data_IF_354232825229
#
_entry.id   IF_354232825229
#
_cell.length_a   1.000
_cell.length_b   1.000
_cell.length_c   1.000
_cell.angle_alpha   90.00
_cell.angle_beta   90.00
_cell.angle_gamma   90.00
#
_symmetry.space_group_name_H-M   'P 1'
#
loop_
_entity.id
_entity.type
_entity.pdbx_description
1 polymer ?
#
# COMPACT_ATOMS: atom_id res chain seq x y z
N UNK A 1 -18.25 44.13 -50.53
CA UNK A 1 -19.21 43.46 -50.04
C UNK A 1 -18.55 41.89 -49.67
N UNK A 2 -18.71 41.51 -48.43
CA UNK A 2 -18.16 40.18 -47.49
C UNK A 2 -19.32 39.14 -48.38
N UNK A 3 -18.18 37.95 -49.60
CA UNK A 3 -18.36 37.13 -50.38
C UNK A 3 -19.20 35.98 -48.82
N UNK A 4 -20.73 36.36 -48.45
CA UNK A 4 -20.97 35.34 -47.53
C UNK A 4 -22.61 35.07 -47.54
N UNK A 5 -22.91 33.66 -48.08
CA UNK A 5 -24.40 33.69 -48.13
C UNK A 5 -25.51 34.43 -46.86
N UNK A 6 -26.81 34.85 -47.60
CA UNK A 6 -28.17 35.63 -46.62
C UNK A 6 -27.85 34.77 -45.40
N UNK A 7 -28.00 33.49 -45.58
CA UNK A 7 -28.53 32.10 -44.95
C UNK A 7 -28.02 31.70 -43.63
N UNK A 8 -26.39 32.38 -43.91
CA UNK A 8 -25.44 32.16 -42.79
C UNK A 8 -25.28 33.35 -42.14
N UNK A 9 -25.63 34.58 -42.86
CA UNK A 9 -25.86 35.66 -41.64
C UNK A 9 -26.74 35.38 -40.79
N UNK A 10 -28.30 34.76 -41.42
CA UNK A 10 -29.86 34.85 -40.33
C UNK A 10 -29.35 33.35 -39.38
N UNK A 11 -28.17 32.40 -39.86
CA UNK A 11 -28.20 31.59 -39.06
C UNK A 11 -27.44 32.20 -38.09
N UNK A 12 -26.45 32.67 -38.35
CA UNK A 12 -25.42 33.42 -37.36
C UNK A 12 -26.58 34.46 -36.15
N UNK A 13 -26.79 35.48 -36.63
CA UNK A 13 -28.15 35.78 -36.28
C UNK A 13 -28.93 35.61 -34.84
N UNK A 14 -30.11 34.44 -35.58
CA UNK A 14 -30.46 33.90 -34.57
C UNK A 14 -29.69 32.92 -33.50
N UNK A 15 -28.81 32.25 -33.82
CA UNK A 15 -27.77 31.60 -33.33
C UNK A 15 -27.44 32.45 -31.89
N UNK A 16 -27.21 33.65 -32.41
CA UNK A 16 -26.34 35.35 -31.40
C UNK A 16 -27.83 35.14 -30.23
N UNK A 17 -28.63 35.34 -31.01
CA UNK A 17 -30.14 35.80 -30.08
C UNK A 17 -30.38 34.54 -29.05
N UNK A 18 -30.32 33.37 -29.53
CA UNK A 18 -30.54 32.32 -28.51
C UNK A 18 -29.78 31.96 -27.87
N UNK A 19 -28.24 32.02 -27.72
CA UNK A 19 -27.28 31.45 -27.37
C UNK A 19 -25.93 32.77 -26.82
N UNK A 20 -26.46 33.95 -27.23
CA UNK A 20 -25.43 34.58 -26.52
C UNK A 20 -24.22 34.68 -27.26
N UNK A 21 -24.04 33.77 -28.20
CA UNK A 21 -22.22 33.68 -28.79
C UNK A 21 -22.49 32.94 -30.38
N UNK A 22 -21.47 33.63 -30.62
CA UNK A 22 -20.68 33.55 -32.43
C UNK A 22 -19.87 31.97 -32.60
N UNK A 23 -19.36 32.21 -31.39
CA UNK A 23 -18.31 30.76 -31.52
C UNK A 23 -19.11 29.55 -31.76
N UNK A 24 -18.45 28.66 -32.43
CA UNK A 24 -19.10 27.34 -32.89
C UNK A 24 -19.22 26.12 -31.69
N UNK A 25 -20.36 25.90 -31.40
CA UNK A 25 -20.85 24.68 -30.36
C UNK A 25 -20.38 23.24 -30.81
N UNK A 26 -19.75 22.91 -28.98
CA UNK A 26 -19.07 21.67 -29.21
C UNK A 26 -20.51 20.91 -29.49
N UNK A 27 -20.03 19.54 -31.20
CA UNK A 27 -21.42 19.10 -31.38
C UNK A 27 -21.57 17.76 -30.50
N UNK A 28 -22.67 17.04 -30.52
CA UNK A 28 -22.94 16.25 -29.32
C UNK A 28 -22.03 14.85 -29.76
N UNK A 29 -20.90 14.51 -30.75
CA UNK A 29 -19.90 13.83 -30.65
C UNK A 29 -20.56 12.30 -30.84
N UNK A 30 -19.35 11.57 -31.22
CA UNK A 30 -19.38 10.25 -31.36
C UNK A 30 -19.99 9.25 -29.89
N UNK A 31 -21.38 8.91 -30.03
CA UNK A 31 -21.92 8.43 -29.31
C UNK A 31 -21.18 7.10 -28.86
N UNK A 32 -21.13 6.82 -27.43
CA UNK A 32 -20.24 5.68 -26.62
C UNK A 32 -20.97 4.76 -27.03
N UNK A 33 -19.69 3.36 -27.11
CA UNK A 33 -20.17 2.29 -27.17
C UNK A 33 -21.24 1.53 -25.65
N UNK A 34 -20.44 1.91 -25.07
CA UNK A 34 -20.98 1.49 -23.64
C UNK A 34 -22.09 2.19 -23.48
N UNK A 35 -23.26 1.61 -22.92
CA UNK A 35 -24.40 2.47 -22.33
C UNK A 35 -24.11 2.80 -20.82
N UNK A 36 -24.65 4.17 -20.00
CA UNK A 36 -25.04 4.46 -18.94
C UNK A 36 -24.96 3.34 -18.06
N UNK A 37 -25.85 2.10 -18.49
CA UNK A 37 -26.12 0.72 -17.40
C UNK A 37 -25.10 0.27 -17.69
N UNK A 38 -24.57 -0.08 -18.84
CA UNK A 38 -23.17 -1.08 -18.19
C UNK A 38 -21.70 -0.53 -17.92
N UNK A 39 -21.98 0.67 -17.79
CA UNK A 39 -20.80 1.51 -17.34
C UNK A 39 -21.08 1.55 -16.02
N UNK A 40 -22.30 1.31 -15.42
CA UNK A 40 -22.78 1.42 -13.75
C UNK A 40 -22.75 0.15 -13.61
N UNK A 41 -23.12 -0.90 -13.74
CA UNK A 41 -22.42 -2.37 -14.00
C UNK A 41 -20.93 -2.73 -13.36
N UNK A 42 -20.02 -2.13 -14.65
CA UNK A 42 -18.50 -1.92 -14.87
C UNK A 42 -18.28 -1.46 -13.50
N UNK A 43 -18.87 -0.12 -13.27
CA UNK A 43 -18.63 0.62 -11.74
C UNK A 43 -18.70 -0.48 -10.82
N UNK A 44 -20.04 -0.63 -10.26
CA UNK A 44 -20.13 -1.47 -9.04
C UNK A 44 -19.34 -3.09 -8.84
N UNK A 45 -19.05 -3.51 -10.26
CA UNK A 45 -18.50 -5.04 -10.47
C UNK A 45 -16.97 -4.46 -9.63
N UNK A 46 -16.38 -3.40 -10.36
CA UNK A 46 -15.08 -2.81 -9.77
C UNK A 46 -15.44 -2.27 -7.98
N UNK A 47 -15.87 -1.60 -7.61
CA UNK A 47 -15.95 -1.13 -6.31
C UNK A 47 -16.21 -2.41 -5.42
N UNK A 48 -16.67 -3.64 -5.94
CA UNK A 48 -17.20 -4.69 -5.07
C UNK A 48 -16.08 -5.72 -4.75
N UNK A 49 -15.07 -5.87 -5.91
CA UNK A 49 -13.66 -6.56 -6.36
C UNK A 49 -12.96 -5.24 -7.05
N UNK A 50 -11.75 -4.97 -6.61
CA UNK A 50 -11.08 -3.73 -6.87
C UNK A 50 -10.21 -4.45 -7.83
N UNK A 51 -9.82 -5.51 -7.89
CA UNK A 51 -8.39 -7.21 -8.59
C UNK A 51 -8.93 -6.83 -9.71
N UNK A 52 -10.14 -7.00 -9.84
CA UNK A 52 -10.43 -7.84 -10.99
C UNK A 52 -9.99 -7.24 -12.65
N UNK A 53 -9.61 -8.09 -13.55
CA UNK A 53 -8.93 -7.47 -14.56
C UNK A 53 -9.69 -6.82 -15.24
N UNK A 54 -9.23 -6.48 -16.63
CA UNK A 54 -10.39 -5.40 -17.63
C UNK A 54 -10.55 -7.15 -18.44
N UNK A 55 -9.57 -8.22 -18.41
CA UNK A 55 -10.47 -8.87 -19.16
C UNK A 55 -11.63 -9.76 -18.78
N UNK A 56 -11.17 -10.01 -17.34
CA UNK A 56 -12.27 -10.54 -16.19
C UNK A 56 -14.08 -9.72 -16.66
N UNK A 57 -13.58 -8.44 -16.99
CA UNK A 57 -14.75 -7.23 -17.03
C UNK A 57 -15.22 -7.30 -18.49
N UNK A 58 -14.23 -7.85 -19.37
CA UNK A 58 -14.64 -8.11 -21.13
C UNK A 58 -15.54 -8.96 -20.99
N UNK A 59 -14.90 -10.61 -20.20
CA UNK A 59 -15.64 -11.55 -20.37
C UNK A 59 -16.99 -11.64 -19.80
N UNK A 60 -17.20 -10.43 -18.71
CA UNK A 60 -18.63 -10.14 -17.93
C UNK A 60 -19.45 -9.61 -18.78
N UNK A 61 -19.07 -8.85 -19.82
CA UNK A 61 -20.02 -8.29 -20.62
C UNK A 61 -20.34 -8.56 -21.94
N UNK A 62 -19.51 -9.77 -22.44
CA UNK A 62 -19.70 -11.03 -23.89
C UNK A 62 -20.58 -11.72 -23.31
N UNK A 63 -20.72 -11.97 -22.08
CA UNK A 63 -21.90 -12.76 -21.63
C UNK A 63 -23.40 -12.65 -21.45
N UNK A 64 -23.20 -11.03 -21.13
CA UNK A 64 -24.44 -10.09 -21.10
C UNK A 64 -24.99 -9.96 -23.06
N UNK A 65 -24.08 -10.37 -24.10
CA UNK A 65 -24.07 -9.96 -25.28
C UNK A 65 -23.58 -8.56 -25.78
N UNK A 66 -22.52 -8.46 -25.09
CA UNK A 66 -22.27 -6.79 -25.16
C UNK A 66 -20.36 -6.69 -25.80
N UNK A 67 -20.30 -7.19 -26.87
CA UNK A 67 -18.48 -7.34 -26.93
C UNK A 67 -17.94 -5.59 -27.49
N UNK A 68 -16.88 -5.47 -26.44
CA UNK A 68 -16.03 -4.50 -26.50
C UNK A 68 -14.71 -4.82 -26.14
N UNK A 69 -13.97 -3.83 -26.73
CA UNK A 69 -12.28 -3.80 -26.49
C UNK A 69 -11.98 -3.94 -25.01
N UNK A 70 -11.21 -4.52 -24.17
CA UNK A 70 -10.59 -4.06 -23.10
C UNK A 70 -10.17 -2.34 -22.93
N UNK A 71 -9.69 -1.82 -23.61
CA UNK A 71 -9.41 -0.35 -23.86
C UNK A 71 -10.98 0.45 -23.66
N UNK A 72 -12.10 0.16 -24.12
CA UNK A 72 -13.11 0.72 -24.12
C UNK A 72 -13.74 0.37 -22.47
N UNK A 73 -13.53 -0.31 -21.74
CA UNK A 73 -13.60 -1.03 -20.52
C UNK A 73 -12.70 0.42 -19.62
N UNK A 74 -11.54 0.00 -19.93
CA UNK A 74 -10.74 1.11 -19.34
C UNK A 74 -10.51 2.73 -19.01
N UNK A 75 -11.14 2.94 -20.65
CA UNK A 75 -11.77 4.41 -20.63
C UNK A 75 -12.98 4.41 -19.67
N UNK A 76 -13.58 4.05 -20.00
CA UNK A 76 -15.42 4.12 -19.16
C UNK A 76 -14.71 3.97 -17.39
N UNK A 77 -13.65 3.22 -17.07
CA UNK A 77 -14.00 3.64 -15.86
C UNK A 77 -13.08 4.47 -15.41
N UNK A 78 -12.38 4.97 -15.85
CA UNK A 78 -11.29 6.31 -16.35
C UNK A 78 -12.15 7.59 -15.50
N UNK A 79 -13.07 7.44 -16.91
CA UNK A 79 -13.97 8.65 -16.63
C UNK A 79 -14.81 8.57 -15.23
N UNK A 80 -15.07 6.91 -15.16
CA UNK A 80 -16.21 7.30 -13.77
C UNK A 80 -15.09 7.64 -12.54
N UNK A 81 -13.87 7.84 -12.66
CA UNK A 81 -12.22 8.22 -11.59
C UNK A 81 -12.21 6.97 -10.99
N UNK A 82 -12.08 5.92 -11.50
CA UNK A 82 -11.28 4.71 -11.19
C UNK A 82 -10.03 4.34 -11.70
N UNK A 83 -9.14 4.41 -11.40
CA UNK A 83 -7.54 4.12 -11.93
C UNK A 83 -7.01 2.69 -11.40
N UNK A 84 -6.41 2.04 -12.28
CA UNK A 84 -5.65 0.59 -12.35
C UNK A 84 -4.22 1.79 -11.28
N UNK A 85 -3.84 1.15 -10.36
CA UNK A 85 -2.79 1.30 -10.02
C UNK A 85 -2.52 -0.05 -9.15
N UNK A 86 -0.79 0.33 -8.79
CA UNK A 86 0.11 -0.72 -7.99
C UNK A 86 -0.63 -0.63 -6.88
N UNK A 87 -0.75 -1.52 -5.90
CA UNK A 87 -1.40 -1.46 -4.89
C UNK A 87 -0.31 -1.81 -3.93
N UNK A 88 -0.86 -0.44 -2.66
CA UNK A 88 0.35 -1.17 -1.74
C UNK A 88 0.29 -2.28 -0.86
N UNK A 89 1.63 -2.70 -0.51
CA UNK A 89 2.11 -3.73 0.32
C UNK A 89 2.38 -2.90 1.82
N UNK A 90 1.19 -4.11 2.86
CA UNK A 90 1.12 -3.32 4.02
C UNK A 90 0.59 -4.24 5.18
N UNK A 91 1.46 -4.53 5.83
CA UNK A 91 1.06 -5.65 7.33
C UNK A 91 -0.53 -5.36 7.72
N UNK A 92 -1.68 -7.04 7.97
CA UNK A 92 -2.31 -6.68 8.10
C UNK A 92 -2.34 -6.58 9.89
N UNK A 93 -2.81 -5.28 10.29
CA UNK A 93 -2.71 -4.99 11.75
C UNK A 93 -4.33 -5.03 12.32
N UNK A 94 -4.00 -5.68 13.35
CA UNK A 94 -5.33 -6.14 14.25
C UNK A 94 -5.61 -4.74 14.71
N UNK A 95 -7.15 -4.29 15.17
CA UNK A 95 -7.48 -3.24 15.47
C UNK A 95 -6.72 -3.21 16.76
N UNK A 96 -6.19 -3.55 17.93
CA UNK A 96 -5.42 -3.80 19.12
C UNK A 96 -4.07 -3.50 18.89
N UNK A 97 -3.27 -4.13 17.52
CA UNK A 97 -1.87 -3.76 17.29
C UNK A 97 -1.93 -2.08 17.03
N UNK A 98 -3.27 -1.51 15.87
CA UNK A 98 -3.07 -0.33 15.69
C UNK A 98 -3.39 0.82 16.76
N UNK A 99 -3.95 0.40 17.65
CA UNK A 99 -4.03 1.33 19.13
C UNK A 99 -2.70 1.21 19.80
N UNK A 100 -2.05 -0.23 20.55
CA UNK A 100 -1.34 0.06 20.75
C UNK A 100 0.21 0.91 19.78
N UNK A 101 0.34 0.55 18.74
CA UNK A 101 1.05 1.41 18.19
C UNK A 101 0.83 3.01 17.79
N UNK A 102 -0.61 3.25 17.82
CA UNK A 102 -0.55 4.66 17.87
C UNK A 102 -0.11 5.37 19.06
N UNK A 103 -0.18 4.80 20.37
CA UNK A 103 -0.03 4.73 21.85
C UNK A 103 1.18 5.30 21.75
N UNK A 104 2.05 4.31 21.32
CA UNK A 104 3.55 4.02 21.37
C UNK A 104 4.25 5.50 20.40
N UNK A 105 3.49 5.65 19.50
CA UNK A 105 4.01 6.90 18.69
C UNK A 105 3.32 8.17 19.10
N UNK A 106 2.33 8.43 19.77
CA UNK A 106 1.55 9.60 20.68
C UNK A 106 3.36 9.63 22.01
N UNK A 107 3.56 8.73 22.66
CA UNK A 107 4.73 8.82 23.34
C UNK A 107 6.37 9.29 23.54
N UNK A 108 6.77 8.39 22.11
CA UNK A 108 7.63 8.71 21.88
C UNK A 108 7.85 10.03 20.69
N UNK A 109 6.77 10.49 20.42
CA UNK A 109 7.12 11.75 19.18
C UNK A 109 7.76 12.60 19.61
N UNK A 110 7.87 13.54 20.95
CA UNK A 110 8.51 14.57 21.37
C UNK A 110 9.43 13.88 22.13
N UNK A 111 10.34 12.84 21.79
CA UNK A 111 11.76 12.55 22.24
C UNK A 111 12.52 13.04 22.05
N UNK A 112 13.77 14.01 22.44
CA UNK A 112 14.89 14.48 22.19
C UNK A 112 15.71 13.33 21.27
N UNK A 113 16.58 14.11 19.81
CA UNK A 113 17.06 13.70 19.36
C UNK A 113 18.62 12.63 20.12
N UNK A 114 19.19 12.63 21.25
CA UNK A 114 19.87 12.07 21.89
C UNK A 114 19.08 10.73 22.13
N UNK A 115 17.73 10.93 22.59
CA UNK A 115 17.14 9.39 23.19
C UNK A 115 17.10 8.28 21.65
N UNK A 116 16.89 8.73 20.68
CA UNK A 116 17.36 8.14 19.55
C UNK A 116 18.25 7.94 19.08
N UNK A 117 19.48 8.47 19.20
CA UNK A 117 20.63 8.38 19.24
C UNK A 117 20.90 6.32 19.59
N UNK A 118 21.43 6.92 21.14
CA UNK A 118 21.06 5.73 21.81
C UNK A 118 20.69 4.03 21.87
N UNK A 119 19.63 4.48 20.75
CA UNK A 119 18.51 3.09 20.31
C UNK A 119 19.66 2.17 19.64
N UNK A 120 19.79 0.85 20.10
CA UNK A 120 19.89 -0.16 18.91
C UNK A 120 18.50 -0.57 19.06
N UNK A 121 18.61 -0.47 17.60
CA UNK A 121 17.75 -1.62 16.82
C UNK A 121 17.75 -2.50 16.45
N UNK A 122 16.90 -4.10 16.74
CA UNK A 122 17.49 -5.12 16.52
C UNK A 122 16.27 -5.65 16.00
N UNK A 123 16.08 -6.68 14.86
CA UNK A 123 15.67 -7.48 13.81
C UNK A 123 15.49 -8.63 13.05
N UNK A 124 14.76 -9.42 12.63
CA UNK A 124 15.03 -10.54 12.28
C UNK A 124 14.30 -10.23 10.84
N UNK A 125 14.81 -10.44 9.93
CA UNK A 125 14.44 -10.39 8.39
C UNK A 125 14.08 -11.74 7.45
N UNK A 126 13.45 -11.74 6.87
CA UNK A 126 13.34 -13.24 5.83
C UNK A 126 13.43 -12.33 4.73
N UNK A 127 14.05 -13.01 3.60
CA UNK A 127 14.70 -12.85 1.98
C UNK A 127 14.20 -13.84 1.28
N UNK A 128 13.12 -13.50 0.82
CA UNK A 128 12.70 -14.70 -0.22
C UNK A 128 12.99 -14.99 -1.51
N UNK A 129 13.62 -16.44 -1.84
CA UNK A 129 14.19 -16.38 -3.47
C UNK A 129 13.37 -16.17 -4.62
N UNK A 130 11.80 -16.33 -4.61
CA UNK A 130 10.82 -15.88 -5.06
C UNK A 130 10.04 -15.69 -4.88
N UNK A 131 9.71 -14.00 -4.89
CA UNK A 131 8.78 -13.04 -4.24
C UNK A 131 7.31 -13.69 -4.88
N UNK A 132 6.30 -13.45 -4.17
CA UNK A 132 4.26 -13.77 -4.76
C UNK A 132 4.76 -12.95 -5.79
N UNK A 133 3.70 -14.00 -6.58
CA UNK A 133 3.22 -13.47 -8.26
C UNK A 133 2.14 -12.60 -8.33
N UNK A 134 3.11 -11.37 -8.12
CA UNK A 134 2.52 -9.63 -7.99
C UNK A 134 1.06 -9.54 -8.70
N UNK A 135 0.52 -9.25 -7.85
CA UNK A 135 -1.10 -8.52 -7.99
C UNK A 135 -0.69 -7.42 -8.90
N UNK A 136 -0.04 -7.24 -10.02
CA UNK A 136 0.08 -5.83 -10.27
C UNK A 136 -0.89 -4.88 -10.49
N UNK A 137 -2.07 -4.84 -10.40
CA UNK A 137 -2.97 -3.38 -10.72
C UNK A 137 -3.96 -3.78 -9.52
N UNK A 138 -4.94 -2.71 -9.02
CA UNK A 138 -6.37 -2.38 -8.10
C UNK A 138 -6.67 -1.29 -8.85
N UNK A 139 -8.17 -1.27 -9.84
CA UNK A 139 -8.65 -0.07 -9.72
C UNK A 139 -9.03 0.33 -8.53
N UNK A 140 -8.53 1.95 -8.47
CA UNK A 140 -9.16 2.56 -7.05
C UNK A 140 -9.33 3.62 -7.50
N UNK A 141 -9.70 5.04 -7.19
CA UNK A 141 -10.07 6.44 -6.47
C UNK A 141 -8.56 6.94 -5.84
N UNK A 142 -8.56 8.30 -6.43
CA UNK A 142 -7.40 8.94 -5.64
C UNK A 142 -7.59 9.46 -4.17
N UNK A 143 -6.65 8.67 -3.34
CA UNK A 143 -6.56 9.15 -2.31
C UNK A 143 -7.05 7.91 -1.47
N UNK A 144 -7.32 7.29 -2.13
CA UNK A 144 -7.80 5.35 -1.39
C UNK A 144 -7.04 4.60 -1.54
N UNK A 145 -5.84 4.68 -1.24
CA UNK A 145 -4.66 4.18 -1.04
C UNK A 145 -4.04 3.20 -0.15
N UNK A 146 -4.64 3.50 0.91
CA UNK A 146 -4.86 2.42 2.25
C UNK A 146 -6.44 2.14 2.60
N UNK A 147 -7.34 1.86 1.99
CA UNK A 147 -7.27 1.11 2.01
C UNK A 147 -7.55 -0.39 2.19
N UNK A 148 -8.04 -1.42 3.19
CA UNK A 148 -8.12 -2.61 2.66
C UNK A 148 -7.92 -3.30 1.55
N UNK A 149 -9.11 -3.19 0.80
CA UNK A 149 -9.59 -3.66 -0.18
C UNK A 149 -8.35 -3.41 -1.37
N UNK A 150 -7.59 -2.22 -1.37
CA UNK A 150 -6.94 -1.42 -1.74
C UNK A 150 -5.31 -1.81 -1.94
N UNK A 151 -5.47 -2.61 -0.51
CA UNK A 151 -3.68 -3.07 -0.20
C UNK A 151 -3.06 -4.85 -0.33
N UNK A 152 -2.30 -4.83 -0.66
CA UNK A 152 -2.32 -6.46 -0.30
C UNK A 152 -1.33 -6.49 0.89
N UNK A 153 -1.33 -7.81 1.25
CA UNK A 153 -1.47 -8.43 2.28
C UNK A 153 -0.25 -8.82 2.41
N UNK A 154 0.92 -8.64 3.25
CA UNK A 154 2.51 -9.06 2.76
C UNK A 154 2.66 -10.58 3.46
N UNK A 155 1.76 -11.23 3.03
CA UNK A 155 1.86 -12.63 3.80
C UNK A 155 3.14 -13.18 3.03
N UNK A 156 4.14 -14.13 3.76
CA UNK A 156 5.21 -14.54 3.09
C UNK A 156 5.42 -16.06 3.15
N UNK A 157 5.05 -16.87 1.78
CA UNK A 157 5.32 -17.99 2.31
C UNK A 157 5.80 -18.89 0.24
N UNK A 158 6.16 -20.03 0.38
CA UNK A 158 7.18 -20.48 -0.52
C UNK A 158 8.66 -20.23 -0.99
N UNK A 159 8.98 -21.08 -1.51
CA UNK A 159 10.48 -20.60 -2.39
C UNK A 159 11.53 -20.94 -1.58
N UNK A 160 11.83 -21.25 -0.87
CA UNK A 160 13.05 -21.53 0.43
C UNK A 160 13.44 -19.89 0.43
N UNK A 161 13.75 -19.67 1.68
CA UNK A 161 14.18 -18.62 2.20
C UNK A 161 15.46 -17.93 2.79
N UNK A 162 16.32 -16.86 3.15
CA UNK A 162 17.34 -16.90 4.25
C UNK A 162 16.70 -16.51 5.48
N UNK A 163 16.55 -16.68 6.72
CA UNK A 163 16.38 -15.49 8.05
C UNK A 163 18.13 -14.78 8.41
N UNK A 164 18.13 -13.78 7.99
CA UNK A 164 19.07 -13.17 8.86
C UNK A 164 18.50 -12.44 10.46
N UNK A 165 19.01 -12.54 11.24
CA UNK A 165 19.45 -11.47 12.69
C UNK A 165 20.13 -10.03 11.92
N UNK A 166 19.80 -9.22 12.95
CA UNK A 166 20.45 -7.89 12.76
C UNK A 166 20.32 -6.99 13.81
N UNK A 167 21.34 -5.76 13.84
CA UNK A 167 21.27 -4.90 14.89
C UNK A 167 21.44 -3.41 13.73
N UNK A 168 21.28 -2.26 14.43
CA UNK A 168 21.84 -1.27 13.86
C UNK A 168 21.47 -0.06 15.50
N UNK A 169 22.38 1.04 14.75
CA UNK A 169 22.05 2.50 15.97
C UNK A 169 22.33 3.55 15.06
N UNK A 170 22.20 4.67 15.29
CA UNK A 170 22.36 6.01 14.87
C UNK A 170 23.97 5.63 14.39
N UNK A 171 24.98 5.25 14.61
CA UNK A 171 26.17 4.99 14.79
C UNK A 171 26.52 4.51 13.84
N UNK A 172 25.71 3.55 13.07
CA UNK A 172 26.03 2.88 11.84
C UNK A 172 25.42 1.10 12.07
N UNK A 173 25.95 0.33 11.30
CA UNK A 173 25.42 -1.41 11.21
C UNK A 173 26.16 -1.95 12.00
N UNK A 174 25.39 -2.85 13.00
CA UNK A 174 25.94 -3.71 13.41
C UNK A 174 26.46 -5.01 13.17
N UNK A 175 26.07 -6.26 14.05
CA UNK A 175 26.23 -7.55 13.90
C UNK A 175 25.17 -8.11 12.33
N UNK A 176 25.43 -8.53 11.68
CA UNK A 176 24.52 -9.38 10.89
C UNK A 176 24.62 -11.05 10.63
N UNK A 177 23.92 -11.71 10.85
CA UNK A 177 24.03 -12.99 11.30
C UNK A 177 22.77 -13.70 10.78
N UNK A 178 23.17 -15.18 9.91
CA UNK A 178 22.27 -16.13 9.39
C UNK A 178 21.84 -17.01 10.68
N UNK A 179 20.71 -16.92 10.97
CA UNK A 179 19.57 -17.84 11.45
C UNK A 179 19.76 -19.31 10.79
N UNK A 180 20.01 -20.10 11.26
CA UNK A 180 20.16 -21.38 10.58
C UNK A 180 18.71 -22.64 11.87
N UNK A 181 17.25 -23.16 11.20
CA UNK A 181 16.06 -23.59 11.36
C UNK A 181 15.17 -22.87 11.63
N UNK A 182 14.13 -23.64 11.64
CA UNK A 182 12.93 -22.95 12.31
C UNK A 182 12.93 -22.89 13.88
N UNK A 183 12.73 -21.80 14.28
CA UNK A 183 12.94 -21.33 15.72
C UNK A 183 13.53 -21.88 16.65
N UNK A 184 14.66 -22.59 16.83
CA UNK A 184 15.81 -22.73 17.82
C UNK A 184 15.19 -22.10 19.31
N UNK A 185 14.46 -22.74 20.63
CA UNK A 185 13.86 -22.28 21.36
C UNK A 185 14.68 -20.96 21.69
N UNK A 186 14.21 -19.66 22.16
CA UNK A 186 14.48 -18.22 22.46
C UNK A 186 15.77 -18.50 23.37
N UNK A 187 15.96 -19.32 24.52
CA UNK A 187 17.47 -19.63 24.96
C UNK A 187 18.39 -18.76 24.09
N UNK A 188 18.98 -19.93 22.95
CA UNK A 188 20.11 -19.86 22.31
C UNK A 188 20.03 -18.42 21.61
N UNK A 189 19.07 -17.99 20.77
CA UNK A 189 19.27 -16.13 20.71
C UNK A 189 19.65 -15.58 21.94
N UNK A 190 19.43 -16.08 22.73
CA UNK A 190 19.65 -14.93 24.21
C UNK A 190 21.34 -15.00 24.74
N UNK A 191 21.44 -16.38 24.71
CA UNK A 191 22.65 -16.69 24.90
C UNK A 191 23.72 -16.32 24.60
N UNK A 192 23.79 -16.34 23.20
CA UNK A 192 24.60 -15.10 22.33
C UNK A 192 24.24 -13.83 22.12
N UNK A 193 23.11 -13.08 21.52
CA UNK A 193 22.16 -12.24 22.34
C UNK A 193 23.16 -11.51 23.31
N UNK A 194 22.87 -12.18 24.55
CA UNK A 194 23.50 -11.24 25.54
C UNK A 194 24.93 -10.84 25.83
N UNK A 195 25.82 -11.85 25.13
CA UNK A 195 27.30 -11.55 25.23
C UNK A 195 27.43 -10.10 23.71
N UNK A 196 27.03 -10.45 22.84
CA UNK A 196 26.94 -9.14 21.84
C UNK A 196 26.06 -7.77 21.96
N UNK A 197 25.36 -7.93 22.89
CA UNK A 197 24.63 -7.06 23.10
C UNK A 197 25.04 -6.44 24.35
N UNK A 198 25.72 -7.02 25.66
CA UNK A 198 26.51 -6.54 26.60
C UNK A 198 27.88 -6.07 25.78
N UNK A 199 28.52 -6.26 25.04
CA UNK A 199 29.16 -5.92 24.30
C UNK A 199 29.54 -4.85 24.08
N UNK A 200 27.95 -4.71 22.81
CA UNK A 200 27.78 -3.52 21.98
C UNK A 200 27.09 -2.24 22.88
N UNK A 201 26.32 -3.12 24.06
CA UNK A 201 25.88 -1.97 25.40
C UNK A 201 27.11 -1.29 26.25
N UNK A 202 28.36 -2.32 26.07
CA UNK A 202 29.60 -1.65 27.04
C UNK A 202 30.18 -0.59 25.58
N UNK A 203 30.49 -1.16 24.67
CA UNK A 203 30.74 -0.17 23.17
C UNK A 203 30.16 1.30 23.69
N UNK A 204 28.54 1.25 23.43
CA UNK A 204 28.14 2.44 23.55
C UNK A 204 28.74 3.17 24.96
N UNK A 205 28.37 2.47 26.28
CA UNK A 205 28.47 2.65 27.55
C UNK A 205 30.05 3.53 27.31
N UNK A 206 31.32 3.17 26.58
CA UNK A 206 32.11 3.84 26.68
C UNK A 206 32.74 4.70 25.56
N UNK A 207 31.70 5.13 24.77
CA UNK A 207 31.77 6.22 23.94
C UNK A 207 30.16 7.46 24.43
N UNK A 208 29.52 7.19 25.24
CA UNK A 208 28.50 7.84 25.34
C UNK A 208 28.53 8.07 27.24
N UNK A 209 29.38 7.38 28.04
CA UNK A 209 29.04 7.40 29.22
C UNK A 209 27.99 7.13 30.73
N UNK A 210 27.03 6.35 29.37
CA UNK A 210 26.05 6.11 30.03
C UNK A 210 25.40 4.91 30.33
N UNK A 211 24.44 4.12 30.78
CA UNK A 211 24.02 3.32 31.09
C UNK A 211 22.54 3.07 30.09
N UNK A 212 22.41 2.40 28.52
CA UNK A 212 21.70 3.02 28.06
C UNK A 212 20.42 1.52 28.36
N UNK A 213 19.48 1.87 28.52
CA UNK A 213 18.38 1.03 28.49
C UNK A 213 17.41 0.38 27.43
N UNK A 214 18.03 -1.01 27.08
CA UNK A 214 17.13 -1.88 26.53
C UNK A 214 15.63 -1.98 26.75
N UNK A 215 15.26 -1.04 25.73
CA UNK A 215 13.88 -1.01 25.00
C UNK A 215 13.79 -2.23 23.79
N UNK A 216 13.73 -3.36 24.98
CA UNK A 216 13.40 -4.41 23.77
C UNK A 216 11.66 -4.44 23.61
N UNK A 217 11.33 -4.05 22.23
CA UNK A 217 9.50 -4.08 22.08
C UNK A 217 9.25 -5.57 21.80
N UNK A 218 9.34 -6.37 23.20
CA UNK A 218 8.92 -7.48 23.50
C UNK A 218 7.75 -7.39 24.70
N UNK A 219 6.94 -7.33 24.12
CA UNK A 219 5.27 -7.67 24.89
C UNK A 219 5.26 -9.24 25.22
N UNK A 220 6.49 -9.60 26.15
CA UNK A 220 6.22 -11.05 26.31
C UNK A 220 5.62 -11.04 28.10
N UNK A 221 4.49 -11.33 28.14
CA UNK A 221 4.06 -11.78 29.76
C UNK A 221 4.53 -13.03 29.81
N UNK A 222 5.27 -13.13 31.07
CA UNK A 222 6.16 -14.61 31.79
C UNK A 222 3.82 -14.94 32.77
N UNK A 223 3.61 -16.05 32.17
CA UNK A 223 2.98 -16.80 32.98
C UNK A 223 3.64 -18.01 33.51
N UNK A 224 4.33 -17.42 34.50
CA UNK A 224 4.65 -17.81 35.80
C UNK A 224 3.58 -18.72 36.52
N UNK A 225 2.83 -19.72 36.11
CA UNK A 225 2.44 -20.68 37.44
C UNK A 225 3.11 -21.50 37.99
N UNK A 226 2.90 -21.71 39.65
CA UNK A 226 4.05 -22.20 40.69
C UNK A 226 3.33 -23.74 40.00
N UNK A 227 4.31 -24.69 39.92
CA UNK A 227 4.18 -26.04 40.24
C UNK A 227 4.31 -26.31 41.64
N UNK A 228 3.47 -26.87 42.46
CA UNK A 228 2.87 -27.56 43.74
C UNK A 228 3.55 -28.68 43.52
N UNK A 229 4.42 -29.08 44.67
CA UNK A 229 5.16 -30.51 44.54
C UNK A 229 3.95 -31.99 44.54
#
# INVERSE_FOLDING_TARGET
>A
MLNIPRETIGSIIRKFKAKGTVETLPGRGRKKMLTSTAARYLKRRVEKSPRVTAEELRKDLSDVGTEVSAQTIRRTLRNEGLHARTPRRTPLLSPKNKKSRLQYAKGHVDKPQKFWDSVLWTDETKLELFGPMDQRYVWRRKNKAYEEKNTLPTVKHGGGSIMLWGCFASAGTGKLQRVQGPTSPKPQVCDGLHHIVIQYLLVLKRIHGTLHTLKLPCTCRSKTAPKHD
#
